data_IF_905567951866
#
_entry.id   IF_905567951866
#
_cell.length_a   1.000
_cell.length_b   1.000
_cell.length_c   1.000
_cell.angle_alpha   90.00
_cell.angle_beta   90.00
_cell.angle_gamma   90.00
#
_symmetry.space_group_name_H-M   'P 1'
#
loop_
_entity.id
_entity.type
_entity.pdbx_description
1 polymer ?
#
# COMPACT_ATOMS: atom_id res chain seq x y z
N UNK A 1 -29.46 -1.51 -18.87
CA UNK A 1 -29.08 -0.66 -17.80
C UNK A 1 -27.39 -0.84 -17.58
N UNK A 2 -27.32 0.73 -17.43
CA UNK A 2 -25.92 0.76 -17.03
C UNK A 2 -25.29 1.69 -16.05
N UNK A 3 -24.43 1.29 -15.04
CA UNK A 3 -23.87 2.31 -14.29
C UNK A 3 -22.23 2.77 -14.52
N UNK A 4 -22.71 4.33 -15.42
CA UNK A 4 -21.75 4.81 -16.52
C UNK A 4 -21.44 6.32 -15.81
N UNK A 5 -20.38 6.91 -15.30
CA UNK A 5 -20.24 8.08 -14.65
C UNK A 5 -19.54 9.01 -15.79
N UNK A 6 -19.30 8.58 -16.60
CA UNK A 6 -18.98 9.35 -17.92
C UNK A 6 -20.39 9.80 -18.40
N UNK A 7 -21.53 9.22 -18.65
CA UNK A 7 -22.95 9.80 -19.01
C UNK A 7 -22.64 9.50 -20.02
N UNK A 8 -21.93 8.95 -21.11
CA UNK A 8 -21.57 9.22 -22.26
C UNK A 8 -22.90 8.44 -23.82
N UNK A 9 -23.91 7.57 -23.13
CA UNK A 9 -24.81 6.94 -23.67
C UNK A 9 -26.44 7.15 -23.30
N UNK A 10 -26.60 8.26 -24.11
CA UNK A 10 -27.85 8.31 -23.93
C UNK A 10 -29.37 7.51 -24.28
N UNK A 11 -28.87 6.21 -24.94
CA UNK A 11 -30.23 5.53 -25.49
C UNK A 11 -30.23 4.04 -24.37
N UNK A 12 -29.14 4.25 -23.44
CA UNK A 12 -29.06 3.14 -22.06
C UNK A 12 -29.88 4.11 -20.82
N UNK A 13 -30.51 3.33 -20.31
CA UNK A 13 -30.69 3.81 -18.93
C UNK A 13 -29.60 3.43 -17.59
N UNK A 14 -29.16 5.01 -17.45
CA UNK A 14 -28.11 4.93 -16.70
C UNK A 14 -28.38 5.06 -14.73
N UNK A 15 -27.80 4.42 -14.98
CA UNK A 15 -28.01 3.91 -13.06
C UNK A 15 -27.02 5.35 -11.92
N UNK A 16 -25.89 5.63 -12.96
CA UNK A 16 -25.07 6.86 -12.21
C UNK A 16 -25.66 8.08 -12.13
N UNK A 17 -26.68 8.93 -11.26
CA UNK A 17 -27.30 10.56 -11.88
C UNK A 17 -26.95 11.55 -11.47
N UNK A 18 -25.27 11.13 -11.26
CA UNK A 18 -24.29 12.36 -10.76
C UNK A 18 -24.53 12.55 -9.38
N UNK A 19 -23.69 13.53 -8.89
CA UNK A 19 -23.24 13.56 -7.52
C UNK A 19 -25.05 14.48 -7.01
N UNK A 20 -25.17 14.24 -6.03
CA UNK A 20 -26.69 14.68 -4.98
C UNK A 20 -25.83 16.07 -5.04
N UNK A 21 -25.45 16.95 -4.56
CA UNK A 21 -24.62 17.89 -4.54
C UNK A 21 -24.96 19.05 -5.61
N UNK A 22 -25.13 20.27 -4.91
CA UNK A 22 -25.34 21.21 -6.38
C UNK A 22 -24.40 21.79 -6.61
N UNK A 23 -23.56 22.09 -7.46
CA UNK A 23 -22.29 23.06 -7.66
C UNK A 23 -22.78 24.53 -7.16
N UNK A 24 -21.56 24.73 -6.36
CA UNK A 24 -21.47 26.14 -5.92
C UNK A 24 -20.55 26.62 -5.54
N UNK A 25 -19.96 27.62 -5.38
CA UNK A 25 -18.58 28.09 -4.83
C UNK A 25 -18.49 27.65 -3.51
N UNK A 26 -17.59 26.85 -3.32
CA UNK A 26 -17.04 26.24 -1.49
C UNK A 26 -16.06 27.50 -0.97
N UNK A 27 -17.00 27.63 0.20
CA UNK A 27 -15.90 28.81 1.35
C UNK A 27 -15.49 27.77 2.06
N UNK A 28 -15.02 26.91 1.97
CA UNK A 28 -14.34 25.62 3.32
C UNK A 28 -12.98 25.98 3.17
N UNK A 29 -12.45 26.72 4.34
CA UNK A 29 -10.99 26.68 4.89
C UNK A 29 -11.02 25.91 5.54
N UNK A 30 -9.54 25.11 5.42
CA UNK A 30 -8.86 23.96 5.71
C UNK A 30 -8.31 24.32 7.05
N UNK A 31 -7.47 25.62 7.70
CA UNK A 31 -7.61 25.87 8.46
C UNK A 31 -7.78 25.75 9.75
N UNK A 32 -9.17 26.52 9.33
CA UNK A 32 -10.71 26.17 10.98
C UNK A 32 -11.13 25.13 10.53
N UNK A 33 -11.64 24.17 9.50
CA UNK A 33 -12.61 23.37 9.55
C UNK A 33 -12.38 22.18 9.90
N UNK A 34 -13.09 21.54 10.75
CA UNK A 34 -13.06 20.71 11.44
C UNK A 34 -12.94 18.77 10.78
N UNK A 35 -13.56 18.95 9.56
CA UNK A 35 -12.77 18.24 8.55
C UNK A 35 -11.88 17.76 8.57
N UNK A 36 -10.88 18.91 8.17
CA UNK A 36 -9.52 18.85 7.62
C UNK A 36 -8.35 18.71 8.79
N UNK A 37 -9.02 19.05 10.56
CA UNK A 37 -8.01 18.89 11.45
C UNK A 37 -8.50 17.26 11.66
N UNK A 38 -9.40 16.43 11.63
CA UNK A 38 -9.52 14.95 11.36
C UNK A 38 -9.00 14.66 10.46
N UNK A 39 -8.61 14.91 9.48
CA UNK A 39 -8.33 14.25 8.39
C UNK A 39 -6.31 14.25 8.24
N UNK A 40 -6.16 15.36 9.12
CA UNK A 40 -4.41 15.86 9.03
C UNK A 40 -3.97 14.79 10.34
N UNK A 41 -5.38 14.66 11.55
CA UNK A 41 -4.75 13.64 12.37
C UNK A 41 -4.73 12.34 12.32
N UNK A 42 -5.70 11.90 11.32
CA UNK A 42 -6.03 10.47 10.56
C UNK A 42 -4.57 9.90 10.28
N UNK A 43 -4.43 11.17 9.30
CA UNK A 43 -3.23 10.90 8.15
C UNK A 43 -1.60 10.80 8.64
N UNK A 44 -1.44 11.46 9.98
CA UNK A 44 -0.48 11.75 11.13
C UNK A 44 0.71 11.70 10.21
N UNK A 45 1.01 12.53 8.82
CA UNK A 45 1.80 12.41 8.10
C UNK A 45 1.61 13.42 6.91
N UNK A 46 1.96 14.87 6.94
CA UNK A 46 1.84 15.98 5.58
C UNK A 46 1.76 14.98 4.48
N UNK A 47 2.60 14.61 3.66
CA UNK A 47 2.42 14.04 2.86
C UNK A 47 1.46 13.42 2.49
N UNK A 48 1.27 12.04 3.43
CA UNK A 48 -0.08 11.47 3.29
C UNK A 48 -1.25 12.53 3.28
N UNK A 49 -1.58 13.34 4.52
CA UNK A 49 -2.25 14.14 4.51
C UNK A 49 -2.67 14.78 2.94
N UNK A 50 -1.62 15.75 1.73
CA UNK A 50 -1.72 15.94 0.70
C UNK A 50 -2.21 14.79 0.03
N UNK A 51 -1.68 13.78 -0.13
CA UNK A 51 -2.39 12.86 -1.03
C UNK A 51 -3.86 12.44 -0.78
N UNK A 52 -3.95 12.14 0.57
CA UNK A 52 -5.55 11.62 0.81
C UNK A 52 -6.18 12.65 -0.12
N UNK A 53 -6.27 14.59 0.57
CA UNK A 53 -7.19 15.21 -0.19
C UNK A 53 -7.04 14.99 -1.70
N UNK A 54 -6.20 14.73 -2.55
CA UNK A 54 -5.47 14.23 -3.57
C UNK A 54 -6.51 13.04 -4.29
N UNK A 55 -6.78 12.06 -3.51
CA UNK A 55 -7.19 10.88 -3.75
C UNK A 55 -9.05 10.96 -3.63
N UNK A 56 -9.00 11.83 -3.03
CA UNK A 56 -10.59 12.25 -2.60
C UNK A 56 -11.50 13.23 -3.66
N UNK A 57 -10.42 14.31 -3.61
CA UNK A 57 -10.65 14.93 -5.20
C UNK A 57 -10.62 14.05 -6.42
N UNK A 58 -9.72 13.30 -6.82
CA UNK A 58 -9.79 12.68 -7.82
C UNK A 58 -11.13 11.88 -7.96
N UNK A 59 -11.63 11.54 -6.68
CA UNK A 59 -12.97 10.43 -6.98
C UNK A 59 -14.11 11.41 -7.66
N UNK A 60 -13.98 12.58 -6.70
CA UNK A 60 -15.02 14.15 -7.13
C UNK A 60 -15.19 13.94 -8.27
N UNK A 61 -13.73 14.34 -9.07
CA UNK A 61 -13.74 14.75 -10.38
C UNK A 61 -13.86 13.94 -11.55
N UNK A 62 -13.11 12.41 -11.17
CA UNK A 62 -12.88 11.75 -12.42
C UNK A 62 -13.34 10.29 -12.15
N UNK A 63 -14.86 10.21 -11.50
CA UNK A 63 -15.52 9.20 -10.33
C UNK A 63 -15.86 7.86 -11.72
N UNK A 64 -15.55 7.95 -13.14
CA UNK A 64 -15.43 7.17 -14.06
C UNK A 64 -13.78 6.36 -14.11
N UNK A 65 -12.55 7.48 -13.33
CA UNK A 65 -11.31 6.75 -13.33
C UNK A 65 -11.00 6.13 -11.69
N UNK A 66 -11.17 4.20 -11.88
CA UNK A 66 -10.39 4.66 -10.38
C UNK A 66 -9.25 4.79 -10.23
N UNK A 67 -8.63 5.11 -8.93
CA UNK A 67 -7.79 5.38 -7.87
C UNK A 67 -6.56 4.52 -8.18
N UNK A 68 -7.16 2.55 -8.74
CA UNK A 68 -5.99 1.74 -8.33
C UNK A 68 -5.37 1.58 -7.20
N UNK A 69 -5.77 2.57 -6.49
CA UNK A 69 -5.00 2.72 -4.75
C UNK A 69 -6.02 2.41 -3.97
N UNK A 70 -6.16 1.70 -2.44
CA UNK A 70 -7.10 1.50 -1.63
C UNK A 70 -5.42 2.33 -0.15
N UNK A 71 -6.31 3.10 0.52
CA UNK A 71 -5.88 3.38 1.69
C UNK A 71 -6.42 2.39 2.82
N UNK A 72 -5.62 1.84 3.53
CA UNK A 72 -5.43 1.53 4.93
C UNK A 72 -4.96 2.26 6.09
N UNK A 73 -5.68 2.03 6.93
CA UNK A 73 -5.78 3.24 8.06
C UNK A 73 -5.64 2.16 9.49
N UNK A 74 -4.31 2.25 9.63
CA UNK A 74 -4.05 1.39 11.43
C UNK A 74 -3.54 2.51 12.38
N UNK A 75 -4.34 1.65 13.13
CA UNK A 75 -3.64 1.83 14.98
C UNK A 75 -4.43 0.82 15.47
N UNK A 76 -3.28 0.99 17.05
CA UNK A 76 -3.28 0.00 17.67
C UNK A 76 -4.44 0.47 18.65
N UNK A 77 -4.91 1.48 18.74
CA UNK A 77 -6.13 2.41 19.76
C UNK A 77 -7.04 2.23 19.18
N UNK A 78 -8.47 2.26 19.76
CA UNK A 78 -9.60 2.58 18.88
C UNK A 78 -9.84 3.80 19.13
N UNK A 79 -11.08 4.57 18.72
CA UNK A 79 -11.02 5.59 19.18
C UNK A 79 -10.06 7.42 18.10
N UNK A 80 -9.54 6.81 17.47
CA UNK A 80 -8.09 7.76 16.73
C UNK A 80 -9.10 8.90 15.61
N UNK A 81 -10.31 8.14 15.30
CA UNK A 81 -11.32 9.00 13.93
C UNK A 81 -11.15 8.04 12.64
N UNK A 82 -10.58 6.65 12.59
CA UNK A 82 -10.57 6.27 11.39
C UNK A 82 -12.17 6.00 10.97
N UNK A 83 -12.98 5.58 11.65
CA UNK A 83 -13.82 5.32 11.15
C UNK A 83 -14.97 6.50 11.29
N UNK A 84 -14.47 8.05 11.45
CA UNK A 84 -15.06 9.03 11.66
C UNK A 84 -14.88 9.34 10.86
N UNK A 85 -13.57 9.30 9.96
CA UNK A 85 -13.45 10.02 8.36
C UNK A 85 -13.88 9.11 6.98
N UNK A 86 -14.36 7.40 7.49
CA UNK A 86 -15.33 6.93 6.64
C UNK A 86 -16.50 7.01 6.76
N UNK A 87 -17.19 7.28 8.18
CA UNK A 87 -18.56 8.10 7.93
C UNK A 87 -18.49 9.21 7.17
N UNK A 88 -17.91 10.27 7.17
CA UNK A 88 -17.49 11.41 6.29
C UNK A 88 -17.98 11.13 4.51
N UNK A 89 -16.72 10.53 4.48
CA UNK A 89 -16.74 10.25 2.81
C UNK A 89 -18.17 9.25 2.79
N UNK A 90 -18.36 8.12 3.46
CA UNK A 90 -19.99 7.65 3.10
C UNK A 90 -21.35 8.80 2.46
N UNK A 91 -21.00 9.76 3.44
CA UNK A 91 -22.01 11.02 3.19
C UNK A 91 -21.48 12.06 1.73
N UNK A 92 -20.24 11.85 1.64
CA UNK A 92 -19.74 12.68 0.84
C UNK A 92 -20.29 11.96 -0.58
N UNK A 93 -20.36 10.81 -0.78
CA UNK A 93 -20.62 9.76 -1.94
C UNK A 93 -22.04 9.07 -1.66
N UNK A 94 -22.58 9.54 -0.68
CA UNK A 94 -23.84 9.26 -0.50
C UNK A 94 -24.44 8.08 -1.11
N UNK A 95 -25.21 7.99 -2.07
CA UNK A 95 -26.33 7.04 -3.04
C UNK A 95 -24.83 6.14 -3.42
N UNK A 96 -23.71 6.42 -3.55
CA UNK A 96 -22.16 5.43 -3.91
C UNK A 96 -21.56 5.14 -3.60
N UNK A 97 -21.71 4.50 -2.28
CA UNK A 97 -20.83 4.74 -0.93
C UNK A 97 -21.59 2.85 -0.90
N UNK A 98 -20.34 2.52 -0.35
CA UNK A 98 -20.85 0.96 0.38
C UNK A 98 -20.01 0.58 1.77
N UNK A 99 -20.34 -0.40 1.82
CA UNK A 99 -20.17 -1.25 3.60
C UNK A 99 -19.64 -2.26 3.08
N UNK A 100 -18.20 -2.95 3.82
CA UNK A 100 -17.98 -4.83 3.73
C UNK A 100 -17.95 -4.84 5.02
N UNK A 101 -18.24 -5.69 5.95
CA UNK A 101 -17.70 -6.59 7.24
C UNK A 101 -16.47 -7.08 7.21
N UNK A 102 -16.24 -8.11 5.96
CA UNK A 102 -15.59 -9.23 5.45
C UNK A 102 -15.06 -8.91 4.45
N UNK A 103 -13.51 -9.23 4.33
CA UNK A 103 -13.01 -9.28 2.87
C UNK A 103 -13.21 -10.14 1.82
N UNK A 104 -13.86 -11.36 2.24
CA UNK A 104 -14.75 -12.48 1.36
C UNK A 104 -15.57 -11.56 0.86
N UNK A 105 -16.41 -10.48 0.99
CA UNK A 105 -17.17 -9.58 1.04
C UNK A 105 -17.20 -9.25 -0.90
N UNK A 106 -15.82 -8.46 -1.07
CA UNK A 106 -15.38 -8.44 -2.00
C UNK A 106 -14.82 -9.45 -3.04
N UNK A 107 -14.29 -11.18 -2.19
CA UNK A 107 -13.36 -11.85 -3.09
C UNK A 107 -14.26 -13.28 -3.19
N UNK A 108 -15.67 -13.05 -2.80
CA UNK A 108 -16.05 -13.89 -2.95
C UNK A 108 -17.77 -13.61 -3.87
N UNK A 109 -18.11 -14.66 -4.79
CA UNK A 109 -19.35 -14.40 -5.40
C UNK A 109 -20.04 -13.90 -4.60
N UNK A 110 -21.69 -13.23 -5.64
CA UNK A 110 -22.64 -12.73 -4.44
C UNK A 110 -22.34 -11.55 -3.97
N UNK A 111 -21.51 -10.17 -4.70
CA UNK A 111 -21.07 -8.86 -4.25
C UNK A 111 -22.13 -8.07 -5.09
N UNK A 112 -23.52 -8.14 -5.35
CA UNK A 112 -24.41 -7.28 -5.52
C UNK A 112 -24.34 -6.13 -4.97
N UNK A 113 -24.22 -6.15 -3.80
CA UNK A 113 -24.66 -4.97 -2.78
C UNK A 113 -23.79 -4.03 -2.94
N UNK A 114 -22.01 -4.36 -3.47
CA UNK A 114 -21.25 -3.91 -3.89
C UNK A 114 -21.50 -2.72 -5.08
N UNK A 115 -22.16 -3.53 -6.20
CA UNK A 115 -22.20 -3.08 -7.40
C UNK A 115 -22.38 -1.77 -7.33
N UNK A 116 -21.80 -0.83 -8.54
CA UNK A 116 -22.76 0.66 -8.73
C UNK A 116 -21.96 1.53 -7.44
N UNK A 117 -20.58 1.59 -7.15
CA UNK A 117 -20.65 2.00 -5.81
C UNK A 117 -18.95 2.97 -6.46
N UNK A 118 -19.21 3.93 -6.16
CA UNK A 118 -17.52 5.08 -6.48
C UNK A 118 -16.64 4.98 -5.18
N UNK A 119 -16.97 4.99 -4.03
CA UNK A 119 -16.32 4.77 -2.74
C UNK A 119 -16.78 3.11 -2.02
N UNK A 120 -16.09 2.44 -1.27
CA UNK A 120 -16.60 1.21 -0.40
C UNK A 120 -15.28 1.54 1.12
N UNK A 121 -16.18 1.20 2.20
CA UNK A 121 -15.04 0.55 3.03
C UNK A 121 -15.09 0.14 3.58
N UNK A 122 -14.09 -0.72 4.66
CA UNK A 122 -14.49 -2.11 5.58
C UNK A 122 -13.96 -1.56 6.70
N UNK A 123 -14.56 -2.07 7.54
CA UNK A 123 -13.90 -2.06 9.33
C UNK A 123 -13.07 -3.15 9.51
N UNK A 124 -12.28 -2.92 10.35
CA UNK A 124 -11.84 -4.18 11.01
C UNK A 124 -10.90 -5.31 10.03
N UNK A 125 -11.01 -5.02 8.88
CA UNK A 125 -10.24 -6.06 7.63
C UNK A 125 -8.89 -6.68 8.39
N UNK A 126 -8.77 -7.56 7.98
CA UNK A 126 -7.73 -8.61 7.64
C UNK A 126 -7.36 -9.35 6.63
N UNK A 127 -6.57 -9.56 5.79
CA UNK A 127 -5.95 -9.46 4.54
C UNK A 127 -4.14 -10.28 4.50
N UNK A 128 -4.14 -11.04 5.39
CA UNK A 128 -2.47 -11.27 5.93
C UNK A 128 -2.43 -12.60 5.09
N UNK A 129 -3.22 -13.14 5.06
CA UNK A 129 -3.24 -14.65 4.05
C UNK A 129 -2.70 -14.07 2.90
N UNK A 130 -1.76 -14.18 2.21
CA UNK A 130 -0.76 -14.55 0.90
C UNK A 130 -2.49 -14.44 -0.03
N UNK A 131 -3.31 -15.64 -0.51
CA UNK A 131 -4.08 -15.69 -0.98
C UNK A 131 -5.43 -14.31 -1.22
N UNK A 132 -5.36 -14.05 0.11
CA UNK A 132 -6.81 -12.48 0.20
C UNK A 132 -6.03 -11.75 0.16
N UNK A 133 -4.94 -11.40 0.43
CA UNK A 133 -4.12 -10.20 -0.31
C UNK A 133 -3.90 -10.37 -1.60
N UNK A 134 -3.59 -11.04 -2.63
CA UNK A 134 -3.61 -11.18 -3.69
C UNK A 134 -4.65 -10.96 -4.59
N UNK A 135 -5.79 -11.38 -3.90
CA UNK A 135 -7.29 -11.33 -4.47
C UNK A 135 -7.58 -9.77 -4.04
N UNK A 136 -7.05 -9.25 -3.07
CA UNK A 136 -7.91 -7.81 -2.81
C UNK A 136 -6.97 -6.70 -3.62
N UNK A 137 -5.82 -7.02 -3.93
CA UNK A 137 -5.10 -6.07 -4.99
C UNK A 137 -5.60 -6.51 -6.15
N UNK A 138 -5.84 -7.33 -6.65
CA UNK A 138 -6.60 -7.43 -7.98
C UNK A 138 -7.94 -6.67 -7.72
N UNK A 139 -8.86 -6.76 -7.29
CA UNK A 139 -9.78 -6.15 -7.12
C UNK A 139 -9.62 -4.33 -7.06
N UNK A 140 -8.71 -3.86 -6.18
CA UNK A 140 -8.76 -2.18 -6.26
C UNK A 140 -8.15 -1.84 -7.81
N UNK A 141 -7.63 -2.92 -8.51
CA UNK A 141 -7.11 -2.43 -10.22
C UNK A 141 -7.88 -2.83 -11.19
N UNK A 142 -8.78 -3.60 -10.75
CA UNK A 142 -9.60 -4.68 -11.78
C UNK A 142 -10.62 -3.58 -12.54
N UNK A 143 -10.86 -3.48 -13.98
CA UNK A 143 -11.95 -2.32 -14.28
C UNK A 143 -12.97 -3.14 -14.67
N UNK A 144 -12.93 -4.07 -14.27
CA UNK A 144 -14.15 -4.65 -14.44
C UNK A 144 -14.72 -5.71 -13.02
N UNK A 145 -15.95 -6.34 -12.76
CA UNK A 145 -16.01 -7.63 -12.01
C UNK A 145 -17.60 -8.18 -12.77
N UNK A 146 -17.42 -9.41 -11.58
CA UNK A 146 -18.52 -10.71 -12.34
C UNK A 146 -19.68 -10.09 -11.19
N UNK A 147 -20.52 -9.65 -11.79
CA UNK A 147 -21.97 -9.69 -10.84
C UNK A 147 -22.81 -11.08 -11.03
N UNK A 148 -23.24 -11.47 -9.63
CA UNK A 148 -23.52 -12.80 -9.46
C UNK A 148 -24.54 -12.68 -8.65
N UNK A 149 -25.89 -13.18 -9.17
CA UNK A 149 -27.05 -13.23 -8.65
C UNK A 149 -27.70 -14.66 -8.74
N UNK A 150 -28.03 -14.82 -7.03
CA UNK A 150 -28.71 -16.11 -6.89
C UNK A 150 -29.65 -16.44 -8.35
N UNK A 151 -29.35 -17.69 -8.99
CA UNK A 151 -30.24 -18.35 -10.27
C UNK A 151 -30.23 -17.39 -11.30
N UNK A 152 -29.11 -16.77 -11.77
CA UNK A 152 -29.22 -15.76 -12.68
C UNK A 152 -27.46 -16.34 -13.43
N UNK A 153 -27.11 -16.20 -14.82
CA UNK A 153 -25.97 -16.03 -15.52
C UNK A 153 -24.87 -14.85 -14.82
N UNK A 154 -24.00 -15.11 -14.67
CA UNK A 154 -23.02 -14.44 -14.31
C UNK A 154 -22.63 -13.14 -15.34
N UNK A 155 -22.71 -11.59 -14.88
CA UNK A 155 -22.61 -10.63 -16.11
C UNK A 155 -21.52 -10.04 -15.71
N UNK A 156 -20.46 -9.50 -16.75
CA UNK A 156 -19.38 -8.74 -16.56
C UNK A 156 -19.60 -7.48 -16.50
N UNK A 157 -19.40 -6.35 -15.44
CA UNK A 157 -20.04 -5.58 -15.38
C UNK A 157 -18.81 -4.10 -15.14
N UNK A 158 -18.66 -3.14 -15.37
CA UNK A 158 -17.61 -2.05 -15.20
C UNK A 158 -17.44 -1.71 -13.64
N UNK A 159 -16.31 -1.34 -13.50
CA UNK A 159 -15.89 -1.46 -11.78
C UNK A 159 -15.56 -0.05 -11.46
N UNK A 160 -15.87 0.83 -10.78
CA UNK A 160 -15.74 2.21 -10.38
C UNK A 160 -15.47 1.98 -8.98
N UNK A 161 -15.05 1.56 -8.13
CA UNK A 161 -15.04 1.20 -6.93
C UNK A 161 -13.77 1.70 -6.33
N UNK A 162 -13.60 2.38 -5.25
CA UNK A 162 -12.10 2.90 -4.77
C UNK A 162 -12.44 2.35 -3.34
N UNK A 163 -11.44 2.18 -2.71
CA UNK A 163 -11.27 1.36 -0.91
C UNK A 163 -10.96 2.24 0.31
N UNK A 164 -11.44 2.17 0.90
CA UNK A 164 -10.93 2.56 2.35
C UNK A 164 -10.91 1.29 3.10
N UNK A 165 -9.58 0.65 4.08
CA UNK A 165 -9.96 -0.43 5.07
C UNK A 165 -9.08 0.38 6.47
N UNK A 166 -9.93 0.24 7.43
CA UNK A 166 -9.86 0.05 8.67
C UNK A 166 -9.15 -0.94 9.84
N UNK A 167 -8.13 -0.70 10.12
CA UNK A 167 -7.87 -1.94 11.31
C UNK A 167 -7.07 -1.90 12.32
N UNK A 168 -7.20 -2.32 13.18
CA UNK A 168 -6.07 -2.39 14.40
C UNK A 168 -5.50 -3.54 14.95
N UNK A 169 -5.26 -4.19 13.48
CA UNK A 169 -4.01 -5.05 13.73
C UNK A 169 -3.24 -4.70 12.47
N UNK A 170 -1.63 -4.47 13.19
CA UNK A 170 -0.53 -4.26 12.62
C UNK A 170 -0.13 -5.35 11.33
N UNK A 171 -0.53 -6.29 11.30
CA UNK A 171 -0.03 -7.57 10.39
C UNK A 171 -1.21 -7.71 9.61
N UNK A 172 -2.36 -7.07 9.45
CA UNK A 172 -3.51 -7.16 8.43
C UNK A 172 -3.55 -7.32 6.63
N UNK A 173 -2.38 -6.66 6.40
CA UNK A 173 -1.59 -7.22 5.12
C UNK A 173 -0.51 -7.28 4.83
N UNK A 174 -0.29 -8.31 3.92
CA UNK A 174 0.87 -8.86 3.30
C UNK A 174 1.44 -7.84 2.43
N UNK A 175 2.15 -6.89 3.38
CA UNK A 175 3.38 -5.98 2.47
C UNK A 175 4.51 -6.37 1.52
N UNK A 176 4.56 -6.31 0.28
CA UNK A 176 5.79 -6.47 -0.55
C UNK A 176 6.33 -5.49 -1.41
N UNK A 177 7.88 -5.87 -0.83
CA UNK A 177 8.65 -4.15 -1.55
C UNK A 177 8.24 -3.87 -3.08
N UNK A 178 7.72 -2.72 -3.59
CA UNK A 178 7.46 -2.52 -4.82
C UNK A 178 5.71 -2.35 -4.51
N UNK A 179 4.97 -2.94 -4.26
CA UNK A 179 3.82 -2.72 -3.98
C UNK A 179 3.40 -1.31 -3.87
N UNK A 180 2.16 -1.65 -5.36
CA UNK A 180 1.89 0.13 -5.87
C UNK A 180 0.10 0.29 -5.60
N UNK A 181 -0.41 -0.66 -4.83
CA UNK A 181 -1.64 -0.29 -4.40
C UNK A 181 -2.22 0.07 -3.18
N UNK A 182 -1.40 -0.26 -2.10
CA UNK A 182 -2.05 -0.14 -0.58
C UNK A 182 -1.31 1.15 0.09
N UNK A 183 -1.99 2.11 0.00
CA UNK A 183 -1.21 3.27 0.72
C UNK A 183 -1.20 2.84 2.64
N UNK A 184 -0.44 2.47 3.07
CA UNK A 184 -0.37 1.78 4.32
C UNK A 184 -0.35 3.03 4.96
N UNK A 185 -1.52 3.51 6.45
CA UNK A 185 -1.08 4.92 7.18
C UNK A 185 -1.24 4.41 8.46
N UNK A 186 -0.16 4.74 9.33
CA UNK A 186 -0.18 4.63 10.81
C UNK A 186 -0.98 5.79 11.26
N UNK A 187 -1.96 5.83 11.93
CA UNK A 187 -2.84 6.69 12.61
C UNK A 187 -1.74 6.78 13.58
N UNK A 188 -2.40 8.22 14.64
CA UNK A 188 -1.47 8.67 15.85
C UNK A 188 -2.25 7.60 16.84
N UNK A 189 -1.47 7.60 18.36
CA UNK A 189 -1.21 6.41 19.11
C UNK A 189 -2.37 7.79 20.09
N UNK A 190 -2.85 8.66 19.60
CA UNK A 190 -3.36 9.37 20.85
C UNK A 190 -5.09 9.90 20.11
N UNK A 191 -6.07 10.08 20.62
CA UNK A 191 -7.56 10.58 20.11
C UNK A 191 -7.04 12.21 20.09
N UNK A 192 -8.12 12.91 19.44
CA UNK A 192 -8.42 13.85 19.53
C UNK A 192 -9.58 14.24 21.24
N UNK A 193 -9.60 15.34 21.67
CA UNK A 193 -10.19 15.60 22.64
C UNK A 193 -11.86 15.43 21.96
N UNK A 194 -12.77 14.98 23.29
CA UNK A 194 -14.26 14.93 22.59
C UNK A 194 -15.02 15.35 22.32
N UNK A 195 -14.98 16.71 23.04
CA UNK A 195 -15.10 18.24 21.65
C UNK A 195 -15.06 17.62 20.36
N UNK A 196 -13.74 17.71 19.91
CA UNK A 196 -13.79 17.45 18.27
C UNK A 196 -14.19 16.52 17.67
N UNK A 197 -14.21 15.24 18.37
CA UNK A 197 -15.39 14.59 17.54
C UNK A 197 -17.02 14.47 17.70
N UNK A 198 -17.65 15.40 18.79
CA UNK A 198 -18.60 16.04 18.81
C UNK A 198 -18.89 17.40 17.92
N UNK A 199 -17.65 18.15 17.64
CA UNK A 199 -18.18 18.86 16.90
C UNK A 199 -17.90 18.07 15.42
N UNK A 200 -17.34 17.26 14.63
CA UNK A 200 -17.24 16.83 13.64
C UNK A 200 -18.42 16.09 13.32
N UNK A 201 -19.21 15.31 13.94
CA UNK A 201 -20.49 14.87 13.37
C UNK A 201 -21.54 15.65 13.75
N UNK A 202 -21.14 16.66 14.23
CA UNK A 202 -22.36 17.57 14.14
C UNK A 202 -22.16 18.35 12.84
N UNK A 203 -20.77 18.55 12.51
CA UNK A 203 -20.37 19.32 11.23
C UNK A 203 -20.92 18.37 10.04
N UNK A 204 -20.82 16.54 9.87
CA UNK A 204 -21.01 15.73 8.90
C UNK A 204 -22.73 15.93 8.25
N UNK A 205 -23.07 15.72 10.18
CA UNK A 205 -24.65 15.53 9.68
C UNK A 205 -25.55 16.98 9.23
N UNK A 206 -24.76 18.52 9.21
CA UNK A 206 -25.32 19.01 7.86
C UNK A 206 -24.75 18.55 6.54
N UNK A 207 -26.38 18.31 6.13
CA UNK A 207 -26.62 17.93 4.30
C UNK A 207 -25.70 19.66 3.69
N UNK A 208 -25.33 20.85 4.14
CA UNK A 208 -24.82 22.05 3.59
C UNK A 208 -23.55 21.78 3.49
N UNK A 209 -22.81 21.66 4.75
CA UNK A 209 -21.55 21.43 4.88
C UNK A 209 -20.89 20.48 4.10
N UNK A 210 -21.66 19.24 3.78
CA UNK A 210 -21.13 18.26 3.08
C UNK A 210 -21.30 18.58 1.79
N UNK A 211 -22.32 19.39 1.22
CA UNK A 211 -22.20 20.22 -0.26
C UNK A 211 -21.23 20.91 0.16
N UNK A 212 -20.41 21.87 0.41
CA UNK A 212 -19.76 22.48 0.58
C UNK A 212 -18.29 21.85 0.62
N UNK A 213 -18.60 20.63 1.50
CA UNK A 213 -16.85 19.88 1.28
C UNK A 213 -16.99 19.61 0.01
N UNK A 214 -18.00 18.57 -0.39
CA UNK A 214 -17.99 17.88 -2.11
C UNK A 214 -17.51 19.47 -3.25
N UNK A 215 -18.08 20.36 -3.14
CA UNK A 215 -17.61 21.33 -4.15
C UNK A 215 -16.32 21.90 -3.55
N UNK A 216 -15.90 21.47 -2.53
CA UNK A 216 -14.09 22.03 -2.21
C UNK A 216 -12.92 21.00 -3.33
N UNK A 217 -13.85 19.59 -2.66
CA UNK A 217 -12.88 18.93 -3.03
C UNK A 217 -13.03 19.03 -4.95
N UNK A 218 -14.75 19.44 -5.55
CA UNK A 218 -14.26 19.23 -6.90
C UNK A 218 -13.63 20.78 -7.44
N UNK A 219 -13.21 21.43 -7.14
CA UNK A 219 -12.33 22.54 -7.43
C UNK A 219 -11.12 22.19 -6.88
N UNK A 220 -10.69 21.50 -5.95
CA UNK A 220 -9.21 21.29 -5.44
C UNK A 220 -8.37 20.78 -6.32
N UNK A 221 -7.30 21.62 -6.39
CA UNK A 221 -5.99 21.42 -7.44
C UNK A 221 -5.27 19.65 -6.78
N UNK A 222 -5.46 18.87 -7.56
CA UNK A 222 -4.98 17.55 -6.90
C UNK A 222 -3.80 16.76 -7.93
N UNK A 223 -2.95 18.14 -8.76
CA UNK A 223 -1.62 18.28 -10.04
C UNK A 223 -1.08 17.49 -8.90
N UNK A 224 -0.47 17.38 -8.01
CA UNK A 224 0.56 17.09 -7.12
C UNK A 224 0.59 15.82 -7.26
N UNK A 225 -0.34 15.07 -7.20
CA UNK A 225 -0.14 13.19 -7.84
C UNK A 225 -1.05 12.80 -9.05
N UNK A 226 -0.67 12.08 -9.91
CA UNK A 226 -1.89 11.68 -10.79
C UNK A 226 -2.17 10.37 -10.17
N UNK A 227 -3.00 10.31 -9.24
CA UNK A 227 -3.66 9.52 -8.66
C UNK A 227 -4.60 8.52 -9.79
N UNK A 228 -3.96 6.85 -9.77
CA UNK A 228 -4.39 5.88 -10.55
C UNK A 228 -3.59 5.78 -11.86
N UNK A 229 -2.01 7.03 -11.70
CA UNK A 229 -0.93 6.71 -12.59
C UNK A 229 0.47 6.58 -12.39
N UNK A 230 0.31 7.44 -11.27
CA UNK A 230 1.67 7.32 -10.43
C UNK A 230 1.65 6.32 -9.20
N UNK A 231 2.82 5.84 -8.82
CA UNK A 231 3.27 4.94 -7.54
C UNK A 231 2.67 5.74 -6.69
N UNK A 232 1.92 4.68 -5.63
CA UNK A 232 0.97 4.99 -4.48
C UNK A 232 2.76 5.44 -3.57
N UNK A 233 2.43 6.94 -2.39
CA UNK A 233 3.25 7.32 -1.61
C UNK A 233 3.97 5.67 -0.54
N UNK A 234 5.55 5.72 -1.01
CA UNK A 234 6.03 5.03 -0.04
C UNK A 234 6.15 5.15 1.73
N UNK A 235 5.34 5.19 2.36
CA UNK A 235 5.16 5.45 4.01
C UNK A 235 6.52 5.15 4.85
N UNK A 236 6.77 5.59 5.83
CA UNK A 236 7.75 4.95 6.95
C UNK A 236 7.15 3.54 7.27
N UNK A 237 5.62 3.59 7.25
CA UNK A 237 5.52 2.46 8.11
C UNK A 237 5.18 1.50 6.40
N UNK A 238 4.62 1.96 5.96
CA UNK A 238 4.92 0.88 4.43
C UNK A 238 6.12 0.46 4.72
N UNK A 239 6.91 0.63 4.51
CA UNK A 239 8.62 0.41 4.69
C UNK A 239 9.11 -0.28 5.61
N UNK A 240 8.33 -0.29 6.75
CA UNK A 240 8.72 -1.24 7.64
C UNK A 240 8.17 -2.40 7.62
N UNK A 241 6.67 -2.30 7.38
CA UNK A 241 5.93 -3.66 7.37
C UNK A 241 6.71 -4.35 5.99
N UNK A 242 7.19 -3.97 4.44
CA UNK A 242 7.68 -4.25 3.46
C UNK A 242 8.97 -5.00 4.05
N UNK A 243 9.49 -4.68 4.80
CA UNK A 243 10.98 -5.73 5.77
C UNK A 243 10.61 -6.52 6.81
N UNK A 244 9.47 -6.26 7.80
CA UNK A 244 9.01 -7.28 8.73
C UNK A 244 8.54 -8.61 7.60
N UNK A 245 7.74 -8.28 6.69
CA UNK A 245 7.67 -9.31 5.03
C UNK A 245 8.66 -9.43 4.69
N UNK A 246 10.13 -9.78 4.74
CA UNK A 246 11.15 -10.11 4.01
C UNK A 246 11.32 -11.35 4.43
N UNK A 247 11.58 -11.97 3.19
CA UNK A 247 11.55 -14.02 3.08
C UNK A 247 12.88 -14.07 4.29
N UNK A 248 12.90 -14.93 5.24
CA UNK A 248 14.25 -15.51 6.25
C UNK A 248 15.41 -16.10 5.04
N UNK A 249 14.77 -16.50 3.81
CA UNK A 249 16.39 -16.37 3.31
C UNK A 249 16.82 -15.60 2.37
N UNK A 250 16.74 -14.45 2.23
CA UNK A 250 17.01 -13.12 1.97
C UNK A 250 17.49 -12.41 3.58
N UNK A 251 16.96 -12.16 4.30
CA UNK A 251 17.48 -12.09 5.46
C UNK A 251 18.74 -12.61 6.02
N UNK A 252 18.64 -14.24 6.22
CA UNK A 252 19.83 -14.74 6.34
C UNK A 252 21.42 -14.26 5.80
N UNK A 253 21.54 -13.13 4.65
CA UNK A 253 22.37 -13.47 4.20
C UNK A 253 22.80 -11.78 4.67
N UNK A 254 21.72 -11.02 4.78
CA UNK A 254 21.89 -9.94 5.53
C UNK A 254 22.44 -9.83 6.86
N UNK A 255 22.12 -10.43 7.55
CA UNK A 255 22.38 -10.97 9.06
C UNK A 255 23.83 -12.00 9.31
N UNK A 256 23.96 -12.96 8.04
CA UNK A 256 25.42 -13.66 8.31
C UNK A 256 26.04 -13.73 6.95
N UNK A 257 26.46 -12.25 6.90
CA UNK A 257 27.15 -12.53 5.36
C UNK A 257 28.68 -13.33 5.34
N UNK A 258 29.06 -13.54 6.33
CA UNK A 258 30.18 -13.90 6.53
C UNK A 258 30.30 -15.39 6.55
N UNK A 259 28.97 -16.46 6.67
CA UNK A 259 29.30 -16.97 5.95
C UNK A 259 29.40 -18.29 4.70
N UNK A 260 28.67 -17.27 4.09
CA UNK A 260 28.81 -17.16 2.18
C UNK A 260 29.46 -16.72 1.43
N UNK A 261 30.44 -15.84 2.15
CA UNK A 261 31.66 -14.56 1.44
C UNK A 261 32.55 -16.04 1.76
N UNK A 262 33.66 -16.14 0.10
CA UNK A 262 34.98 -16.78 -0.25
C UNK A 262 33.90 -18.54 -0.32
N UNK A 263 32.66 -18.76 -0.37
CA UNK A 263 32.57 -19.96 -0.69
C UNK A 263 31.89 -20.12 -2.29
N UNK A 264 31.48 -21.69 -2.57
CA UNK A 264 30.81 -22.16 -3.61
C UNK A 264 29.64 -23.06 -3.11
N UNK A 265 28.24 -22.58 -3.49
CA UNK A 265 27.27 -23.36 -2.90
C UNK A 265 26.32 -23.83 -3.34
N UNK A 266 25.90 -25.07 -3.54
CA UNK A 266 24.94 -25.46 -4.38
C UNK A 266 23.50 -24.81 -4.02
N UNK A 267 22.57 -24.31 -5.11
CA UNK A 267 20.89 -23.95 -4.46
C UNK A 267 20.72 -24.82 -3.12
N UNK A 268 20.47 -26.39 -3.48
CA UNK A 268 20.26 -27.05 -2.28
C UNK A 268 20.62 -26.91 -0.53
N UNK A 269 22.04 -26.52 -1.38
CA UNK A 269 22.84 -26.99 0.22
C UNK A 269 22.26 -25.62 0.41
N UNK A 270 22.38 -24.43 -0.14
CA UNK A 270 22.07 -23.28 0.73
C UNK A 270 20.57 -23.00 0.79
N UNK A 271 19.27 -23.69 0.18
CA UNK A 271 18.40 -23.87 0.88
C UNK A 271 17.92 -24.37 1.99
N UNK A 272 18.64 -25.70 2.04
CA UNK A 272 18.92 -26.20 3.58
C UNK A 272 19.29 -25.13 4.88
N UNK A 273 20.12 -24.30 4.23
CA UNK A 273 21.09 -23.07 5.00
C UNK A 273 19.74 -22.25 5.29
N UNK A 274 18.90 -21.58 4.30
CA UNK A 274 18.27 -20.58 4.50
C UNK A 274 16.80 -21.35 5.22
N UNK A 275 16.09 -23.08 5.26
CA UNK A 275 15.46 -23.36 6.36
C UNK A 275 15.92 -23.67 7.84
N UNK A 276 17.37 -23.64 7.84
CA UNK A 276 17.55 -24.11 9.18
C UNK A 276 17.51 -22.68 10.01
N UNK A 277 18.26 -21.29 9.06
CA UNK A 277 18.27 -19.65 9.54
C UNK A 277 16.78 -19.71 9.90
N UNK A 278 15.72 -20.00 9.26
CA UNK A 278 13.90 -19.79 9.27
C UNK A 278 13.55 -20.40 11.01
N UNK A 279 14.36 -21.70 10.91
CA UNK A 279 13.76 -21.72 12.09
C UNK A 279 14.49 -21.30 13.51
N UNK A 280 15.81 -21.48 13.48
CA UNK A 280 16.63 -20.95 14.61
C UNK A 280 16.12 -19.35 14.89
N UNK A 281 15.54 -18.73 13.94
CA UNK A 281 15.13 -17.30 14.26
C UNK A 281 13.68 -17.47 14.52
N UNK A 282 13.03 -18.47 14.50
CA UNK A 282 11.62 -18.80 14.43
C UNK A 282 10.52 -17.89 13.45
N UNK A 283 11.30 -17.70 12.16
CA UNK A 283 10.34 -17.12 10.59
C UNK A 283 9.99 -18.12 10.06
N UNK A 284 9.16 -17.80 8.95
CA UNK A 284 8.77 -19.13 8.66
C UNK A 284 9.17 -19.53 7.54
N UNK A 285 9.52 -21.06 7.30
CA UNK A 285 10.60 -22.29 6.78
C UNK A 285 9.53 -22.35 5.53
N UNK A 286 8.69 -22.17 5.19
CA UNK A 286 7.84 -22.59 4.22
C UNK A 286 7.82 -22.12 2.33
N UNK A 287 8.86 -22.46 2.13
CA UNK A 287 9.40 -21.50 0.87
C UNK A 287 9.77 -22.97 0.24
N UNK A 288 10.06 -22.87 -1.41
CA UNK A 288 9.84 -23.76 -2.43
C UNK A 288 11.29 -23.51 -2.95
N UNK A 289 11.83 -24.90 -3.35
CA UNK A 289 13.10 -24.44 -4.38
C UNK A 289 13.16 -23.60 -5.58
N UNK A 290 11.79 -23.18 -5.84
CA UNK A 290 11.54 -22.71 -7.06
C UNK A 290 11.39 -21.19 -6.49
N UNK A 291 10.85 -20.85 -5.26
CA UNK A 291 10.70 -19.50 -4.84
C UNK A 291 11.67 -18.92 -4.52
N UNK A 292 12.87 -19.93 -3.62
CA UNK A 292 13.90 -19.38 -2.85
C UNK A 292 15.13 -19.20 -4.23
N UNK A 293 14.71 -20.11 -5.30
CA UNK A 293 16.46 -20.10 -6.32
C UNK A 293 15.62 -18.57 -7.54
N UNK A 294 14.12 -18.27 -7.51
CA UNK A 294 14.21 -17.04 -8.45
C UNK A 294 14.63 -16.14 -7.37
N UNK A 295 14.22 -15.36 -6.13
CA UNK A 295 14.87 -14.80 -5.30
C UNK A 295 16.34 -14.48 -5.46
N UNK A 296 17.03 -15.51 -5.09
CA UNK A 296 18.49 -15.63 -4.78
C UNK A 296 19.30 -15.53 -6.05
N UNK A 297 18.82 -15.82 -6.80
CA UNK A 297 19.15 -15.60 -8.28
C UNK A 297 19.23 -13.68 -8.46
N UNK A 298 17.97 -13.83 -8.00
CA UNK A 298 18.22 -11.85 -8.42
C UNK A 298 18.76 -11.27 -7.49
N UNK A 299 18.80 -11.44 -6.51
CA UNK A 299 19.99 -10.85 -5.39
C UNK A 299 21.64 -11.02 -6.14
N UNK A 300 21.56 -12.24 -6.68
CA UNK A 300 23.54 -12.79 -6.94
C UNK A 300 23.35 -13.26 -8.63
N UNK A 301 22.84 -12.52 -9.23
CA UNK A 301 23.10 -12.71 -10.79
C UNK A 301 23.70 -12.75 -11.37
N UNK A 302 25.25 -12.50 -10.65
CA UNK A 302 26.64 -11.99 -11.40
C UNK A 302 27.13 -13.28 -10.52
N UNK A 303 26.70 -13.70 -9.63
CA UNK A 303 27.41 -15.12 -9.04
C UNK A 303 26.98 -16.50 -9.24
N UNK A 304 25.73 -16.21 -10.34
CA UNK A 304 25.42 -18.27 -10.39
C UNK A 304 25.78 -18.70 -11.54
N UNK A 305 26.26 -19.60 -11.72
CA UNK A 305 26.87 -20.69 -12.19
C UNK A 305 26.18 -21.92 -12.34
N UNK A 306 26.08 -22.47 -14.02
CA UNK A 306 24.92 -23.20 -14.51
C UNK A 306 25.58 -24.37 -14.71
N UNK A 307 26.24 -25.01 -13.91
CA UNK A 307 26.79 -26.50 -14.65
C UNK A 307 27.06 -27.08 -13.82
N UNK A 308 26.13 -28.10 -14.06
CA UNK A 308 26.13 -29.62 -13.22
C UNK A 308 24.99 -29.31 -12.12
N UNK A 309 24.32 -28.59 -12.09
CA UNK A 309 22.99 -27.76 -11.11
C UNK A 309 23.41 -26.61 -10.91
N UNK A 310 22.86 -25.84 -10.62
CA UNK A 310 22.57 -24.04 -9.73
C UNK A 310 23.20 -23.73 -8.47
N UNK A 311 24.80 -22.87 -8.83
CA UNK A 311 25.64 -23.10 -7.56
C UNK A 311 25.70 -21.25 -7.67
N UNK A 312 26.13 -20.99 -6.76
CA UNK A 312 26.24 -19.86 -6.17
C UNK A 312 27.54 -19.82 -5.97
N UNK A 313 28.55 -18.85 -6.92
CA UNK A 313 30.15 -18.43 -6.52
C UNK A 313 30.78 -17.41 -5.89
N UNK A 314 31.01 -17.55 -4.92
CA UNK A 314 31.35 -16.30 -4.05
C UNK A 314 32.76 -16.48 -3.41
N UNK A 315 33.69 -17.45 -3.88
CA UNK A 315 34.90 -17.49 -3.88
C UNK A 315 35.45 -16.26 -3.80
N UNK A 316 35.24 -15.77 -4.79
CA UNK A 316 36.22 -14.02 -5.20
C UNK A 316 35.50 -12.85 -4.32
N UNK A 317 34.78 -12.82 -3.31
CA UNK A 317 34.12 -12.01 -2.55
C UNK A 317 34.69 -11.82 -1.21
N UNK A 318 35.54 -11.37 -0.55
CA UNK A 318 35.48 -11.09 0.93
C UNK A 318 34.29 -10.75 2.09
N UNK A 319 34.04 -10.82 2.56
CA UNK A 319 33.01 -10.73 4.14
C UNK A 319 32.65 -9.21 3.61
N UNK A 320 33.80 -8.16 3.52
CA UNK A 320 33.30 -6.81 2.70
C UNK A 320 32.87 -6.66 1.20
N UNK A 321 33.43 -7.32 0.92
CA UNK A 321 32.89 -7.11 -0.85
C UNK A 321 31.54 -7.49 -0.41
N UNK A 322 31.10 -8.61 -0.11
CA UNK A 322 29.50 -9.27 0.42
C UNK A 322 29.12 -8.51 0.82
N UNK A 323 28.74 -7.82 1.68
CA UNK A 323 28.40 -6.92 2.72
C UNK A 323 28.16 -5.34 1.66
N UNK A 324 29.46 -4.89 0.80
CA UNK A 324 29.14 -3.81 0.08
C UNK A 324 27.95 -4.48 -1.30
N UNK A 325 28.02 -5.56 -1.58
CA UNK A 325 27.21 -6.36 -2.90
C UNK A 325 25.97 -5.95 -2.50
N UNK A 326 25.52 -6.90 -1.03
CA UNK A 326 23.98 -6.18 -0.32
C UNK A 326 23.49 -4.58 -0.10
N UNK A 327 24.86 -4.00 0.54
CA UNK A 327 24.27 -2.89 0.26
C UNK A 327 24.02 -1.82 -1.06
N UNK A 328 24.60 -2.27 -1.83
CA UNK A 328 24.21 -1.67 -2.95
C UNK A 328 22.78 -2.24 -3.90
N UNK A 329 22.65 -3.85 -3.74
CA UNK A 329 21.74 -4.15 -3.58
C UNK A 329 20.09 -3.81 -3.27
N UNK A 330 20.24 -3.01 -1.70
CA UNK A 330 19.08 -2.08 -1.36
C UNK A 330 19.78 -1.83 -0.23
N UNK A 331 20.30 -0.57 -0.02
CA UNK A 331 20.48 0.23 1.12
C UNK A 331 20.27 -0.13 2.25
N UNK A 332 18.77 0.89 1.72
CA UNK A 332 17.59 0.83 2.98
C UNK A 332 17.03 -0.21 3.73
N UNK A 333 16.98 -1.54 3.20
CA UNK A 333 17.07 -2.96 3.72
C UNK A 333 18.22 -3.21 4.66
N UNK A 334 19.49 -2.73 4.10
CA UNK A 334 20.75 -3.10 4.74
C UNK A 334 20.91 -2.37 6.17
N UNK A 335 20.38 -1.31 6.04
CA UNK A 335 20.50 -0.10 7.09
C UNK A 335 19.86 -0.84 8.39
N UNK A 336 18.91 -0.78 7.84
CA UNK A 336 17.25 -1.51 8.68
C UNK A 336 17.63 -2.70 9.59
N UNK A 337 17.90 -3.96 8.57
CA UNK A 337 18.24 -5.40 9.21
C UNK A 337 19.36 -5.27 10.16
N UNK A 338 20.49 -4.18 10.12
CA UNK A 338 21.61 -4.01 10.78
C UNK A 338 21.77 -3.30 11.98
N UNK A 339 20.04 -2.39 12.30
CA UNK A 339 20.12 -1.22 13.21
C UNK A 339 20.84 -0.15 13.20
N UNK A 340 21.06 0.43 11.59
CA UNK A 340 21.70 1.40 11.66
C UNK A 340 20.81 2.42 11.36
N UNK A 341 21.43 3.74 11.59
CA UNK A 341 20.88 5.42 11.35
C UNK A 341 20.73 5.40 9.55
N UNK A 342 19.69 5.61 9.37
CA UNK A 342 19.39 6.34 7.84
C UNK A 342 20.77 7.11 7.00
N UNK A 343 20.95 8.00 7.70
CA UNK A 343 22.84 8.18 6.97
C UNK A 343 24.00 8.06 7.38
N UNK A 344 23.64 6.47 7.93
CA UNK A 344 25.12 5.71 8.41
C UNK A 344 25.95 5.56 7.09
N UNK A 345 27.04 5.81 6.77
CA UNK A 345 27.74 5.40 5.54
C UNK A 345 28.53 4.31 6.08
N UNK A 346 29.02 3.24 5.47
CA UNK A 346 29.31 1.86 6.18
C UNK A 346 31.20 2.39 5.27
N UNK A 347 32.13 2.09 6.72
CA UNK A 347 33.57 1.92 6.06
C UNK A 347 33.93 1.57 4.68
N UNK A 348 33.20 0.68 3.80
CA UNK A 348 33.96 -0.10 2.71
C UNK A 348 33.02 1.05 1.94
N UNK A 349 31.97 2.09 2.17
CA UNK A 349 31.96 2.93 1.22
C UNK A 349 32.35 4.21 1.45
N UNK A 350 33.15 4.47 1.93
CA UNK A 350 33.69 5.84 2.40
C UNK A 350 35.16 5.94 1.38
N UNK A 351 35.57 4.39 1.75
CA UNK A 351 37.20 3.90 1.00
C UNK A 351 36.76 4.11 -0.61
N UNK A 352 35.85 3.93 -1.12
CA UNK A 352 35.71 3.58 -2.37
C UNK A 352 35.03 5.64 -2.81
N UNK A 353 34.81 6.29 -1.99
CA UNK A 353 34.56 7.24 -1.95
C UNK A 353 35.86 8.46 -2.78
N UNK A 354 36.51 8.26 -1.83
CA UNK A 354 38.07 8.52 -1.06
C UNK A 354 38.67 8.05 -2.58
N UNK A 355 38.80 7.05 -2.85
CA UNK A 355 39.14 6.38 -4.60
C UNK A 355 39.16 7.02 -5.61
N UNK A 356 37.56 7.14 -5.68
CA UNK A 356 37.01 8.10 -6.97
C UNK A 356 37.39 9.79 -7.33
N UNK A 357 37.58 9.98 -5.82
CA UNK A 357 38.00 11.40 -5.82
C UNK A 357 39.77 11.64 -5.69
N UNK A 358 40.60 10.71 -6.65
CA UNK A 358 42.05 10.92 -6.91
C UNK A 358 41.79 10.95 -8.34
N UNK A 359 42.12 12.53 -8.22
CA UNK A 359 42.22 12.46 -9.89
C UNK A 359 43.21 12.11 -10.28
N UNK A 360 43.32 11.58 -12.24
CA UNK A 360 44.39 10.96 -12.67
C UNK A 360 45.65 11.80 -12.71
N UNK A 361 45.40 12.78 -12.82
CA UNK A 361 46.60 14.11 -13.31
C UNK A 361 47.89 14.48 -12.06
N UNK A 362 47.45 13.58 -10.85
CA UNK A 362 48.73 13.61 -10.21
C UNK A 362 50.07 12.43 -9.84
N UNK A 363 49.66 11.48 -10.95
CA UNK A 363 50.58 10.27 -10.78
C UNK A 363 51.61 10.86 -11.97
#
# INVERSE_FOLDING_TARGET
MKFDPMMIDDNTYNMYKGSVYSKMESHVEETNNIFFKLLKHVSNDPVVYEYFKCWISHIVKTPYKKTNVAIILYSMIGGVGKNAITDALCKLFKNYSGHIENIDDITKNFNSHLTNKLFIYGDEINANAKKVSDKLKQVITRPKQNLEKKGIDSIEIDDYSNYIFTTNNENCFKIEEGDRRLLMVKCPDKALEKEDYKAFYNYINDPNNICELYNYFLTYDNSKYEIGVDRVIMTAYKKQLAYENTPAYTEMFYKEPGLYAGQCISSTHLLDMAKDYAKKNYLSSNFTMTTFGTQTKALFTDYVKRNNGTKYDFRNLSTTKFKEHLYKMNKDYYLYINNLESDYIPTFVEKAIEKDDVNPLDA
#
